data_IF_268338003562
#
_entry.id   IF_268338003562
#
_cell.length_a   1.000
_cell.length_b   1.000
_cell.length_c   1.000
_cell.angle_alpha   90.00
_cell.angle_beta   90.00
_cell.angle_gamma   90.00
#
_symmetry.space_group_name_H-M   'P 1'
#
loop_
_entity.id
_entity.type
_entity.pdbx_description
1 polymer ?
#
# COMPACT_ATOMS: atom_id res chain seq x y z
N UNK A 1 12.43 -5.38 -10.69
CA UNK A 1 11.83 -4.20 -10.22
C UNK A 1 11.77 -4.65 -8.76
N UNK A 2 12.00 -3.49 -7.67
CA UNK A 2 12.23 -3.75 -6.43
C UNK A 2 10.48 -3.58 -5.49
N UNK A 3 10.26 -4.30 -5.32
CA UNK A 3 9.41 -4.07 -4.19
C UNK A 3 9.71 -4.21 -2.84
N UNK A 4 8.90 -3.34 -2.01
CA UNK A 4 9.06 -3.22 -0.59
C UNK A 4 7.94 -3.57 -0.19
N UNK A 5 7.98 -4.77 0.73
CA UNK A 5 6.97 -5.06 1.59
C UNK A 5 6.82 -4.86 3.02
N UNK A 6 5.99 -3.70 3.55
CA UNK A 6 6.14 -3.44 4.97
C UNK A 6 5.06 -4.41 5.46
N UNK A 7 5.78 -5.08 6.96
CA UNK A 7 4.86 -5.08 7.51
C UNK A 7 4.95 -5.28 9.09
N UNK A 8 3.24 -5.23 9.52
CA UNK A 8 3.38 -5.08 11.48
C UNK A 8 2.85 -6.50 12.27
N UNK A 9 3.50 -7.93 10.87
CA UNK A 9 2.95 -9.10 11.72
C UNK A 9 1.72 -9.84 11.33
N UNK A 10 1.24 -9.37 10.02
CA UNK A 10 0.59 -9.82 9.44
C UNK A 10 0.86 -11.94 8.79
N UNK A 11 -0.12 -12.47 9.10
CA UNK A 11 0.11 -13.78 9.04
C UNK A 11 0.51 -14.42 7.19
N UNK A 12 -0.02 -13.62 6.99
CA UNK A 12 0.22 -13.49 5.14
C UNK A 12 1.78 -12.94 4.58
N UNK A 13 2.19 -12.33 5.42
CA UNK A 13 3.08 -11.88 4.98
C UNK A 13 4.01 -12.48 3.98
N UNK A 14 4.81 -14.15 3.87
CA UNK A 14 5.14 -14.82 3.65
C UNK A 14 4.64 -15.26 2.01
N UNK A 15 3.29 -15.55 2.19
CA UNK A 15 2.85 -15.69 0.94
C UNK A 15 2.91 -14.27 0.16
N UNK A 16 2.21 -13.26 0.14
CA UNK A 16 2.82 -11.66 -0.11
C UNK A 16 3.96 -11.80 -0.83
N UNK A 17 5.33 -12.05 -0.14
CA UNK A 17 6.48 -12.33 -0.57
C UNK A 17 6.79 -13.03 -1.79
N UNK A 18 5.96 -14.36 -1.47
CA UNK A 18 6.23 -15.49 -2.55
C UNK A 18 5.54 -15.41 -3.59
N UNK A 19 4.57 -14.67 -3.69
CA UNK A 19 3.57 -14.34 -4.68
C UNK A 19 4.74 -12.78 -5.72
N UNK A 20 4.95 -11.99 -5.32
CA UNK A 20 5.49 -11.12 -5.51
C UNK A 20 6.96 -11.67 -5.94
N UNK A 21 7.69 -12.38 -5.57
CA UNK A 21 8.64 -12.92 -6.25
C UNK A 21 8.62 -14.18 -7.51
N UNK A 22 7.22 -14.80 -7.25
CA UNK A 22 6.82 -15.65 -8.43
C UNK A 22 6.35 -14.71 -9.78
N UNK A 23 6.24 -13.42 -9.46
CA UNK A 23 5.68 -12.42 -10.54
C UNK A 23 6.99 -11.49 -11.17
N UNK A 24 8.19 -11.88 -10.45
CA UNK A 24 9.87 -11.35 -11.03
C UNK A 24 10.05 -10.04 -10.22
N UNK A 25 9.49 -10.06 -9.08
CA UNK A 25 10.29 -8.39 -8.26
C UNK A 25 11.14 -8.90 -7.51
N UNK A 26 12.26 -8.33 -7.16
CA UNK A 26 12.95 -7.97 -6.44
C UNK A 26 12.64 -7.65 -4.56
N UNK A 27 12.45 -8.68 -3.93
CA UNK A 27 11.63 -7.99 -2.70
C UNK A 27 12.59 -7.79 -1.86
N UNK A 28 11.91 -6.80 -0.58
CA UNK A 28 12.55 -6.18 0.26
C UNK A 28 11.88 -6.32 1.71
N UNK A 29 11.99 -7.38 2.78
CA UNK A 29 10.50 -6.66 3.59
C UNK A 29 11.11 -5.81 4.64
N UNK A 30 10.25 -4.92 5.10
CA UNK A 30 10.57 -4.01 5.89
C UNK A 30 9.58 -4.09 6.91
N UNK A 31 10.65 -5.10 8.01
CA UNK A 31 9.65 -6.07 9.25
C UNK A 31 9.92 -5.11 10.37
N UNK A 32 9.26 -5.26 11.83
CA UNK A 32 9.69 -4.97 13.06
C UNK A 32 8.90 -4.64 14.15
N UNK A 33 8.78 -4.05 14.87
CA UNK A 33 7.63 -3.53 15.84
C UNK A 33 7.60 -2.11 15.72
N UNK A 34 8.31 -1.53 14.53
CA UNK A 34 8.51 -0.01 14.05
C UNK A 34 6.55 0.07 13.75
N UNK A 35 6.44 1.66 13.81
CA UNK A 35 5.32 2.24 13.02
C UNK A 35 5.23 2.06 11.58
N UNK A 36 3.99 2.23 10.95
CA UNK A 36 4.14 2.34 9.58
C UNK A 36 4.97 3.63 9.23
N UNK A 37 4.86 4.68 9.82
CA UNK A 37 5.83 6.32 9.80
C UNK A 37 6.87 5.95 9.86
N UNK A 38 7.46 5.19 10.60
CA UNK A 38 8.85 4.85 10.58
C UNK A 38 9.36 3.91 9.19
N UNK A 39 8.55 3.10 8.92
CA UNK A 39 8.67 2.07 7.48
C UNK A 39 8.20 2.92 6.44
N UNK A 40 7.88 3.90 6.08
CA UNK A 40 7.66 4.73 5.25
C UNK A 40 9.06 6.09 5.47
N UNK A 41 9.42 5.91 6.72
CA UNK A 41 10.51 7.35 6.36
C UNK A 41 11.55 6.37 6.02
N UNK A 42 11.69 5.57 6.57
CA UNK A 42 12.55 4.60 6.11
C UNK A 42 13.13 4.66 4.17
N UNK A 43 12.04 4.13 3.73
CA UNK A 43 11.54 3.98 2.63
C UNK A 43 11.96 5.44 1.84
N UNK A 44 11.29 6.61 1.99
CA UNK A 44 11.90 7.88 1.50
C UNK A 44 13.08 8.25 1.93
N UNK A 45 14.17 8.00 2.95
CA UNK A 45 15.56 7.88 3.09
C UNK A 45 16.52 7.42 2.12
N UNK A 46 16.04 6.67 1.82
CA UNK A 46 16.45 5.34 1.24
C UNK A 46 16.62 4.53 -0.42
N UNK A 47 15.74 5.17 -0.66
CA UNK A 47 14.71 4.55 -2.10
C UNK A 47 14.89 5.54 -2.77
N UNK A 48 15.67 6.04 -3.77
CA UNK A 48 15.54 6.69 -5.00
C UNK A 48 15.32 6.16 -6.54
N UNK A 49 14.96 4.57 -6.85
CA UNK A 49 14.73 3.87 -8.00
C UNK A 49 13.13 4.06 -7.48
N UNK A 50 12.69 3.53 -8.79
CA UNK A 50 11.42 2.91 -8.85
C UNK A 50 10.86 2.10 -8.14
N UNK A 51 10.07 1.98 -7.35
CA UNK A 51 9.67 0.76 -6.92
C UNK A 51 8.02 0.33 -6.37
N UNK A 52 7.71 -0.50 -5.95
CA UNK A 52 6.18 -1.18 -5.40
C UNK A 52 6.24 -1.41 -4.01
N UNK A 53 5.10 -0.31 -3.77
CA UNK A 53 5.57 -1.04 -2.37
C UNK A 53 3.28 -1.54 -2.02
N UNK A 54 4.23 -2.80 -1.08
CA UNK A 54 2.99 -3.99 -0.99
C UNK A 54 2.71 -3.82 0.50
N UNK A 55 1.94 -3.63 1.18
CA UNK A 55 1.18 -4.25 2.66
C UNK A 55 1.13 -6.13 2.30
N UNK A 56 1.94 -5.83 3.82
CA UNK A 56 2.39 -7.64 4.13
C UNK A 56 1.07 -8.78 4.21
N UNK A 57 -0.40 -7.73 4.23
CA UNK A 57 -1.43 -8.25 3.65
C UNK A 57 -2.12 -8.66 2.40
N UNK A 58 -1.69 -7.96 1.77
CA UNK A 58 -2.06 -7.70 0.18
C UNK A 58 -1.27 -8.87 -1.25
N UNK A 59 -2.21 -10.05 -1.27
CA UNK A 59 -2.00 -11.31 -1.85
C UNK A 59 -1.67 -10.56 -3.74
N UNK A 60 -1.00 -10.47 -3.93
CA UNK A 60 -1.04 -9.87 -5.25
C UNK A 60 -1.23 -11.07 -6.67
N UNK A 61 -1.69 -10.93 -7.83
CA UNK A 61 -2.53 -11.69 -8.52
C UNK A 61 -1.37 -11.92 -9.78
N UNK A 62 -1.33 -13.16 -10.91
CA UNK A 62 -0.17 -13.18 -11.74
C UNK A 62 0.12 -12.54 -13.25
N UNK A 63 -0.70 -11.17 -12.93
CA UNK A 63 -0.84 -10.01 -14.06
C UNK A 63 -0.10 -8.96 -13.52
N UNK A 64 0.29 -8.77 -11.68
CA UNK A 64 0.78 -7.86 -11.95
C UNK A 64 2.16 -8.28 -11.55
N UNK A 65 3.31 -7.69 -12.54
CA UNK A 65 4.43 -8.07 -13.12
C UNK A 65 5.28 -6.33 -13.48
N UNK A 66 6.74 -6.85 -12.80
CA UNK A 66 7.19 -5.62 -13.43
C UNK A 66 7.04 -5.28 -14.80
N UNK A 67 6.88 -5.74 -15.90
CA UNK A 67 6.41 -5.67 -17.17
C UNK A 67 4.69 -4.43 -17.02
N UNK A 68 4.33 -5.23 -16.93
CA UNK A 68 2.98 -4.63 -16.43
C UNK A 68 3.18 -2.70 -16.21
N UNK A 69 4.21 -2.78 -15.29
CA UNK A 69 4.45 -1.56 -14.70
C UNK A 69 5.26 -0.45 -15.21
N UNK A 70 6.07 -1.12 -16.37
CA UNK A 70 6.71 -0.37 -16.95
C UNK A 70 6.19 0.13 -18.17
N UNK A 71 4.95 -0.59 -18.85
CA UNK A 71 4.02 -0.02 -19.79
C UNK A 71 2.86 0.98 -18.89
N UNK A 72 2.95 1.44 -17.80
CA UNK A 72 2.07 2.46 -16.85
C UNK A 72 3.18 2.98 -16.74
N UNK A 73 4.50 3.12 -17.01
CA UNK A 73 5.42 4.41 -16.52
C UNK A 73 5.17 4.97 -18.05
N UNK A 74 5.67 4.09 -18.93
CA UNK A 74 5.57 4.74 -20.20
C UNK A 74 4.25 5.68 -20.52
N UNK A 75 3.20 5.63 -20.12
CA UNK A 75 2.27 5.91 -20.36
C UNK A 75 2.46 7.66 -19.07
N UNK A 76 2.87 7.18 -18.16
CA UNK A 76 2.89 8.32 -16.57
C UNK A 76 4.08 8.43 -16.91
N UNK A 77 4.95 9.54 -16.71
CA UNK A 77 6.76 9.94 -16.42
C UNK A 77 6.46 10.23 -15.35
N UNK A 78 7.61 9.89 -14.60
CA UNK A 78 8.37 10.13 -13.85
C UNK A 78 7.22 9.69 -12.04
N UNK A 79 6.75 8.65 -12.10
CA UNK A 79 6.44 7.60 -11.41
C UNK A 79 7.30 6.94 -10.16
N UNK A 80 7.44 6.89 -8.72
CA UNK A 80 8.62 6.75 -7.92
C UNK A 80 8.22 5.55 -7.10
N UNK A 81 6.72 5.73 -6.43
CA UNK A 81 5.96 4.91 -5.77
C UNK A 81 5.01 4.36 -6.64
N UNK A 82 4.42 3.09 -6.53
CA UNK A 82 3.27 2.41 -6.77
C UNK A 82 2.45 2.33 -5.78
N UNK A 83 0.79 2.40 -5.76
CA UNK A 83 -0.26 1.32 -4.83
C UNK A 83 -1.26 1.12 -5.76
N UNK A 84 -2.04 0.44 -5.32
CA UNK A 84 -2.93 -0.19 -6.81
C UNK A 84 -4.24 -0.39 -6.16
N UNK A 85 -4.70 -0.63 -6.83
CA UNK A 85 -6.60 -1.02 -6.49
C UNK A 85 -6.70 -2.29 -6.17
N UNK A 86 -7.32 -2.83 -5.46
CA UNK A 86 -7.34 -4.27 -4.48
C UNK A 86 -8.90 -4.83 -4.40
N UNK A 87 -9.13 -6.10 -4.44
CA UNK A 87 -10.34 -6.42 -3.85
C UNK A 87 -9.94 -6.74 -2.44
N UNK A 88 -10.85 -5.90 -1.45
CA UNK A 88 -10.68 -5.59 -0.31
C UNK A 88 -11.44 -6.90 0.37
N UNK A 89 -11.04 -7.87 1.27
CA UNK A 89 -11.73 -8.90 1.93
C UNK A 89 -12.55 -8.66 2.61
N UNK A 90 -12.03 -7.36 3.69
CA UNK A 90 -13.49 -6.87 4.68
C UNK A 90 -14.25 -6.38 4.15
N UNK A 91 -14.30 -5.64 3.02
CA UNK A 91 -15.25 -4.57 2.33
C UNK A 91 -16.02 -5.10 1.43
N UNK A 92 -15.48 -6.71 0.77
CA UNK A 92 -16.28 -7.27 -0.09
C UNK A 92 -16.40 -6.48 -1.67
N UNK A 93 -15.57 -5.42 -1.86
CA UNK A 93 -15.54 -4.61 -2.81
C UNK A 93 -13.72 -4.24 -2.86
N UNK A 94 -14.34 -3.23 -4.34
CA UNK A 94 -13.20 -2.76 -4.95
C UNK A 94 -12.57 -1.58 -3.83
N UNK A 95 -11.49 -1.56 -3.55
CA UNK A 95 -10.99 -0.67 -2.70
C UNK A 95 -9.76 0.17 -3.51
N UNK A 96 -10.14 1.70 -3.70
CA UNK A 96 -9.44 2.14 -3.97
C UNK A 96 -8.32 3.09 -3.40
N UNK A 97 -7.09 2.99 -3.48
CA UNK A 97 -5.99 4.05 -2.66
C UNK A 97 -5.25 5.06 -3.59
N UNK A 98 -4.81 6.24 -2.75
CA UNK A 98 -3.65 6.71 -4.12
C UNK A 98 -3.15 6.12 -4.72
N UNK A 99 -3.07 6.13 -6.14
CA UNK A 99 -2.02 4.63 -6.58
C UNK A 99 -0.80 5.25 -7.27
N UNK A 100 -0.25 6.34 -7.36
CA UNK A 100 1.06 6.36 -7.40
C UNK A 100 1.57 7.90 -6.93
N UNK A 101 2.35 7.83 -6.65
CA UNK A 101 3.23 9.19 -6.34
C UNK A 101 4.76 9.51 -7.37
N UNK A 102 4.55 10.53 -7.69
CA UNK A 102 5.40 10.94 -8.47
C UNK A 102 6.89 11.45 -7.62
N UNK A 103 7.94 11.25 -8.73
CA UNK A 103 9.05 11.64 -8.03
C UNK A 103 9.73 13.07 -7.31
N UNK A 104 9.11 13.86 -8.46
CA UNK A 104 8.88 15.51 -7.82
C UNK A 104 8.64 15.43 -6.16
N UNK A 105 8.01 14.17 -5.65
CA UNK A 105 7.05 14.07 -4.44
C UNK A 105 8.32 14.20 -3.23
N UNK A 106 9.42 13.61 -3.45
CA UNK A 106 10.58 12.84 -2.82
C UNK A 106 11.28 14.34 -1.69
N UNK A 107 11.07 15.53 -2.24
CA UNK A 107 11.98 16.59 -1.37
C UNK A 107 10.75 16.51 -0.57
N UNK A 108 9.41 17.02 -0.90
CA UNK A 108 8.34 17.29 0.43
C UNK A 108 8.15 16.20 0.92
N UNK A 109 8.19 14.36 0.59
CA UNK A 109 7.84 13.80 1.79
C UNK A 109 9.43 13.75 2.65
N UNK A 110 10.66 14.17 2.78
CA UNK A 110 11.61 13.88 3.04
C UNK A 110 11.48 15.05 4.10
N UNK A 111 11.11 15.98 3.66
CA UNK A 111 11.20 17.31 4.55
C UNK A 111 10.18 17.38 5.08
N UNK A 112 8.76 16.56 5.47
CA UNK A 112 7.72 16.71 6.41
C UNK A 112 7.31 15.07 6.85
N UNK A 113 7.98 14.44 6.50
CA UNK A 113 7.93 12.76 7.71
C UNK A 113 7.54 13.00 8.82
N UNK A 114 9.10 13.45 9.50
CA UNK A 114 8.95 13.53 10.74
C UNK A 114 7.41 14.66 11.40
N UNK A 115 7.36 15.08 10.75
CA UNK A 115 5.99 16.13 11.06
C UNK A 115 4.62 14.75 11.63
N UNK A 116 4.48 13.93 11.09
CA UNK A 116 3.41 12.94 10.85
C UNK A 116 4.11 11.64 11.63
N UNK A 117 5.04 11.69 12.38
CA UNK A 117 5.33 10.45 12.95
C UNK A 117 4.60 9.88 13.83
N UNK A 118 3.56 10.53 14.49
CA UNK A 118 2.42 10.18 15.42
C UNK A 118 1.50 9.86 14.55
N UNK A 119 1.41 10.15 13.38
CA UNK A 119 -0.25 9.53 12.57
C UNK A 119 -0.16 8.10 11.92
N UNK A 120 -1.53 7.24 12.02
CA UNK A 120 -1.85 6.23 11.92
C UNK A 120 -1.34 5.81 10.31
N UNK A 121 -1.58 6.96 9.71
CA UNK A 121 -1.46 7.14 8.17
C UNK A 121 -1.21 8.42 7.36
N UNK A 122 0.18 8.47 7.85
CA UNK A 122 1.20 9.38 7.61
C UNK A 122 1.30 9.67 5.88
N UNK A 123 1.22 8.78 5.34
CA UNK A 123 0.97 8.91 3.91
C UNK A 123 -0.37 9.30 3.28
N UNK A 124 -1.27 9.26 4.08
CA UNK A 124 -2.86 9.46 3.74
C UNK A 124 -2.37 11.60 4.48
N UNK A 125 -2.06 11.82 5.65
CA UNK A 125 -2.23 12.81 6.55
C UNK A 125 -0.55 13.83 5.03
N UNK A 126 0.13 13.65 4.89
CA UNK A 126 1.19 13.97 3.88
C UNK A 126 0.81 14.41 2.60
N UNK A 127 -0.91 13.49 2.10
CA UNK A 127 -1.36 13.90 0.43
C UNK A 127 -2.03 15.05 0.63
N UNK A 128 -2.10 16.12 1.58
CA UNK A 128 -2.96 16.72 1.75
C UNK A 128 -2.24 18.27 2.27
N UNK A 129 -0.65 17.93 2.47
CA UNK A 129 -0.46 18.97 2.03
C UNK A 129 0.64 19.69 1.29
N UNK A 130 0.27 21.56 0.78
CA UNK A 130 0.39 22.25 -0.11
C UNK A 130 1.59 21.95 -0.86
N UNK A 131 2.77 21.04 -0.60
CA UNK A 131 3.96 20.89 -1.41
C UNK A 131 3.70 19.58 -2.35
N UNK A 132 2.75 18.95 -1.41
CA UNK A 132 2.56 17.40 -2.35
C UNK A 132 1.42 17.90 -3.07
N UNK A 133 -0.08 18.72 -2.60
CA UNK A 133 -1.09 18.09 -3.36
C UNK A 133 -0.47 19.88 -4.81
N UNK A 134 0.07 20.80 -4.58
CA UNK A 134 0.05 21.94 -5.23
C UNK A 134 1.53 21.83 -5.92
N UNK A 135 1.75 21.53 -7.50
CA UNK A 135 0.90 20.75 -8.19
C UNK A 135 0.53 19.45 -7.84
N UNK A 136 -0.25 18.55 -8.04
CA UNK A 136 -0.84 17.22 -7.59
C UNK A 136 0.45 16.11 -7.88
N UNK A 137 1.01 15.59 -7.15
CA UNK A 137 1.93 15.01 -7.31
C UNK A 137 1.53 12.90 -7.03
N UNK A 138 0.17 13.22 -7.28
CA UNK A 138 -0.39 12.22 -6.86
C UNK A 138 -1.58 11.92 -7.16
N UNK A 139 -1.73 10.10 -8.20
CA UNK A 139 -2.73 10.41 -8.82
C UNK A 139 -3.73 8.84 -8.61
N UNK A 140 -4.82 8.73 -8.82
CA UNK A 140 -5.23 6.70 -8.71
C UNK A 140 -5.42 6.23 -9.94
N UNK A 141 -4.74 5.32 -10.48
CA UNK A 141 -5.01 4.61 -11.62
C UNK A 141 -6.33 3.40 -11.01
N UNK A 142 -7.06 3.18 -12.21
CA UNK A 142 -8.70 2.79 -11.81
C UNK A 142 -8.43 1.49 -12.84
N UNK A 143 -8.10 1.41 -13.38
CA UNK A 143 -7.62 0.38 -14.32
C UNK A 143 -7.67 -1.25 -14.47
N UNK A 144 -6.96 -1.33 -13.44
CA UNK A 144 -6.65 -2.78 -12.85
C UNK A 144 -6.81 -3.13 -11.77
N UNK A 145 -7.76 -4.32 -10.88
CA UNK A 145 -7.45 -5.00 -9.83
C UNK A 145 -6.08 -5.75 -10.21
N UNK A 146 -5.31 -5.72 -8.95
CA UNK A 146 -4.39 -6.42 -8.84
C UNK A 146 -3.87 -7.53 -8.01
N UNK A 147 -5.01 -7.86 -7.17
CA UNK A 147 -4.86 -8.17 -6.05
C UNK A 147 -6.02 -8.44 -4.68
N UNK A 148 -5.79 -9.27 -3.71
CA UNK A 148 -7.02 -9.42 -2.47
C UNK A 148 -5.82 -8.61 -1.39
N UNK A 149 -6.55 -7.86 -0.61
CA UNK A 149 -6.05 -7.29 0.75
C UNK A 149 -6.62 -7.67 1.92
N UNK A 150 -6.03 -7.93 3.14
CA UNK A 150 -6.84 -7.93 3.78
C UNK A 150 -7.22 -10.01 4.15
N UNK A 151 -7.22 -10.91 3.25
CA UNK A 151 -7.61 -11.97 3.30
C UNK A 151 -6.56 -13.33 4.81
N UNK A 152 -7.10 -13.45 4.97
CA UNK A 152 -7.00 -14.39 6.09
C UNK A 152 -6.31 -13.28 7.64
N UNK A 153 -6.86 -12.30 7.24
CA UNK A 153 -6.05 -10.93 8.58
C UNK A 153 -6.76 -11.29 10.02
N UNK A 154 -6.71 -10.60 11.01
CA UNK A 154 -7.20 -10.33 11.97
C UNK A 154 -8.69 -9.77 11.86
N UNK A 155 -9.61 -10.05 11.80
CA UNK A 155 -10.93 -9.33 11.88
C UNK A 155 -11.40 -8.32 13.19
N UNK A 156 -11.24 -8.51 14.05
CA UNK A 156 -11.24 -7.85 15.22
C UNK A 156 -10.21 -6.98 15.55
N UNK A 157 -9.12 -6.61 15.34
CA UNK A 157 -8.40 -5.64 14.59
C UNK A 157 -8.34 -4.75 13.38
N UNK A 158 -9.33 -5.45 12.34
CA UNK A 158 -9.51 -4.31 11.73
C UNK A 158 -10.66 -3.88 12.13
N UNK A 159 -11.69 -4.34 12.32
CA UNK A 159 -13.38 -3.76 13.16
C UNK A 159 -13.14 -2.93 13.70
N UNK A 160 -11.92 -2.56 14.98
CA UNK A 160 -11.31 -1.79 15.75
C UNK A 160 -10.71 -0.34 15.09
N UNK A 161 -9.74 -0.57 13.88
CA UNK A 161 -9.40 0.40 13.53
C UNK A 161 -10.01 1.28 12.99
N UNK A 162 -10.97 0.52 12.18
CA UNK A 162 -12.40 1.48 10.69
C UNK A 162 -13.30 1.72 11.80
N UNK A 163 -13.45 1.48 12.89
CA UNK A 163 -14.56 2.14 14.27
C UNK A 163 -13.50 3.33 14.56
N UNK A 164 -12.51 3.40 14.98
CA UNK A 164 -11.75 4.43 15.24
C UNK A 164 -11.93 5.38 14.17
N UNK A 165 -11.69 5.13 12.91
CA UNK A 165 -11.71 5.63 11.41
C UNK A 165 -13.61 6.33 10.97
N UNK A 166 -14.56 5.72 12.29
CA UNK A 166 -15.84 6.40 11.21
C UNK A 166 -15.97 5.19 10.33
N UNK A 167 -15.55 4.17 10.11
CA UNK A 167 -15.85 3.72 8.30
C UNK A 167 -16.50 2.28 8.32
N UNK A 168 -16.74 1.95 9.74
CA UNK A 168 -17.29 0.54 9.73
C UNK A 168 -18.58 0.19 9.02
N UNK A 169 -19.26 1.09 8.54
CA UNK A 169 -20.83 0.99 7.74
C UNK A 169 -20.23 0.47 6.44
N UNK A 170 -18.69 0.83 5.73
CA UNK A 170 -18.30 0.63 4.62
C UNK A 170 -17.92 -0.76 4.57
N UNK A 171 -17.82 -1.57 5.35
CA UNK A 171 -17.50 -2.88 5.68
C UNK A 171 -18.09 -4.23 5.79
N UNK A 172 -18.49 -5.35 5.26
CA UNK A 172 -19.31 -6.50 5.40
C UNK A 172 -18.12 -7.12 6.38
N UNK A 173 -17.84 -7.03 7.26
CA UNK A 173 -17.39 -7.96 8.57
C UNK A 173 -17.70 -9.21 9.05
N UNK A 174 -19.08 -9.36 9.00
CA UNK A 174 -20.02 -10.42 9.05
C UNK A 174 -19.43 -11.46 7.92
N UNK A 175 -19.85 -10.90 6.39
CA UNK A 175 -19.16 -11.71 5.70
C UNK A 175 -17.63 -12.45 5.86
N UNK A 176 -16.98 -11.27 6.12
CA UNK A 176 -15.71 -11.78 5.86
C UNK A 176 -15.11 -12.55 6.67
N UNK A 177 -15.93 -12.74 7.88
CA UNK A 177 -15.79 -13.60 9.00
C UNK A 177 -16.50 -15.02 8.76
N UNK A 178 -17.37 -15.16 8.08
CA UNK A 178 -18.06 -16.32 7.49
C UNK A 178 -16.87 -17.32 6.66
N UNK A 179 -16.36 -16.45 5.67
CA UNK A 179 -15.61 -16.69 4.84
C UNK A 179 -14.70 -17.39 5.63
N UNK A 180 -13.77 -16.72 6.33
CA UNK A 180 -12.72 -17.16 7.09
C UNK A 180 -12.80 -18.18 7.70
N UNK A 181 -14.07 -18.98 8.02
CA UNK A 181 -14.34 -19.55 8.84
C UNK A 181 -14.42 -21.36 8.15
N UNK A 182 -14.41 -21.08 6.50
CA UNK A 182 -14.48 -22.01 5.72
C UNK A 182 -13.34 -22.82 5.81
#
# INVERSE_FOLDING_TARGET
MKAYVTSIGEPTRELCIWALQRNGFDTFSISGNESLAEKLKYIYDQVDDDFVRIDADVIVNKSFTPEMLGWVQAKNHDIWWWQFTLFDWFKLDIAHNTSFIKKEAIPALRANIEKFMHKNRPETEMSRIKEFYEPRRFETYQDEIIGLHGYKCDTESAKKLKHIRNQQDLYDFEMAERLNQL
#
